data_IF_099665066014
#
_entry.id   IF_099665066014
#
_cell.length_a   1.000
_cell.length_b   1.000
_cell.length_c   1.000
_cell.angle_alpha   90.00
_cell.angle_beta   90.00
_cell.angle_gamma   90.00
#
_symmetry.space_group_name_H-M   'P 1'
#
loop_
_entity.id
_entity.type
_entity.pdbx_description
1 polymer ?
#
# COMPACT_ATOMS: atom_id res chain seq x y z
N UNK A 1 62.19 -65.88 -21.37
CA UNK A 1 60.96 -65.38 -21.14
C UNK A 1 60.83 -64.28 -20.28
N UNK A 2 60.63 -62.93 -20.16
CA UNK A 2 61.27 -61.89 -19.55
C UNK A 2 60.94 -61.62 -18.17
N UNK A 3 62.37 -60.82 -17.83
CA UNK A 3 62.37 -60.12 -16.42
C UNK A 3 61.37 -60.03 -15.38
N UNK A 4 61.86 -59.87 -13.84
CA UNK A 4 63.10 -59.00 -13.41
C UNK A 4 62.33 -57.29 -13.29
N UNK A 5 62.83 -57.34 -11.79
CA UNK A 5 62.13 -55.87 -11.30
C UNK A 5 60.83 -55.48 -10.94
N UNK A 6 60.38 -54.91 -9.59
CA UNK A 6 61.61 -54.18 -8.40
C UNK A 6 60.75 -54.09 -7.27
N UNK A 7 61.46 -54.02 -6.03
CA UNK A 7 61.45 -53.50 -4.77
C UNK A 7 60.88 -52.19 -4.32
N UNK A 8 60.33 -52.45 -2.88
CA UNK A 8 60.20 -51.03 -2.29
C UNK A 8 59.07 -49.71 -2.49
N UNK A 9 57.84 -49.68 -1.71
CA UNK A 9 57.84 -48.63 -0.80
C UNK A 9 57.74 -47.10 -0.45
N UNK A 10 56.53 -46.72 0.10
CA UNK A 10 55.93 -45.12 0.46
C UNK A 10 55.01 -44.36 -0.05
N UNK A 11 54.12 -44.67 0.39
CA UNK A 11 53.21 -43.07 0.77
C UNK A 11 52.91 -42.26 0.36
N UNK A 12 51.60 -42.30 -0.70
CA UNK A 12 51.02 -40.74 -0.91
C UNK A 12 49.19 -40.15 -0.70
N UNK A 13 48.84 -40.14 0.62
CA UNK A 13 47.94 -38.89 0.55
C UNK A 13 47.02 -39.02 -1.15
N UNK A 14 45.97 -39.50 -1.16
CA UNK A 14 45.08 -38.91 -2.01
C UNK A 14 43.45 -38.26 -0.95
N UNK A 15 43.58 -37.27 -0.50
CA UNK A 15 42.07 -36.86 -0.06
C UNK A 15 41.22 -37.12 -0.85
N UNK A 16 39.78 -38.15 -0.49
CA UNK A 16 38.74 -38.12 -0.93
C UNK A 16 37.77 -36.70 -0.97
N UNK A 17 37.91 -36.05 -1.67
CA UNK A 17 37.42 -34.97 -1.88
C UNK A 17 35.39 -35.15 -1.65
N UNK A 18 34.82 -35.33 -0.91
CA UNK A 18 33.72 -35.41 -0.53
C UNK A 18 33.08 -33.68 -0.93
N UNK A 19 32.52 -33.95 -2.13
CA UNK A 19 31.79 -32.35 -2.80
C UNK A 19 30.37 -32.50 -2.64
N UNK A 20 29.55 -31.63 -1.51
CA UNK A 20 28.28 -31.15 -1.21
C UNK A 20 27.71 -31.18 -2.03
N UNK A 21 26.69 -31.87 -2.58
CA UNK A 21 26.07 -31.50 -3.82
C UNK A 21 24.84 -30.04 -3.00
N UNK A 22 25.56 -28.99 -3.82
CA UNK A 22 24.60 -27.64 -2.90
C UNK A 22 23.27 -27.83 -4.37
N UNK A 23 22.52 -28.30 -3.10
CA UNK A 23 21.08 -27.65 -3.93
C UNK A 23 20.93 -26.32 -3.57
N UNK A 24 21.25 -25.66 -4.97
CA UNK A 24 20.37 -24.21 -5.20
C UNK A 24 19.03 -24.28 -5.72
N UNK A 25 18.20 -24.49 -4.66
CA UNK A 25 17.49 -23.81 -4.51
C UNK A 25 17.01 -22.42 -5.19
N UNK A 26 16.80 -22.38 -6.09
CA UNK A 26 16.17 -20.96 -7.15
C UNK A 26 14.80 -21.17 -6.78
N UNK A 27 14.49 -20.83 -5.39
CA UNK A 27 13.35 -19.42 -5.34
C UNK A 27 13.39 -18.23 -5.96
N UNK A 28 12.44 -18.69 -7.43
CA UNK A 28 12.31 -16.94 -7.74
C UNK A 28 11.40 -16.64 -6.51
N UNK A 29 11.78 -15.74 -6.07
CA UNK A 29 11.22 -14.83 -4.96
C UNK A 29 11.05 -13.41 -5.92
N UNK A 30 9.34 -14.18 -5.47
CA UNK A 30 8.14 -13.38 -6.21
C UNK A 30 8.25 -12.40 -4.72
N UNK A 31 9.22 -10.96 -4.78
CA UNK A 31 9.06 -9.92 -3.98
C UNK A 31 7.71 -9.45 -3.98
N UNK A 32 7.04 -10.25 -2.99
CA UNK A 32 6.12 -9.48 -2.15
C UNK A 32 6.40 -8.06 -1.43
N UNK A 33 6.29 -6.96 -2.01
CA UNK A 33 6.39 -5.22 -1.78
C UNK A 33 6.50 -5.73 0.22
N UNK A 34 7.59 -4.96 0.51
CA UNK A 34 8.16 -5.06 1.69
C UNK A 34 7.06 -4.58 3.10
N UNK A 35 6.76 -3.33 2.29
CA UNK A 35 5.75 -2.23 2.65
C UNK A 35 4.55 -2.25 2.14
N UNK A 36 3.76 -2.05 3.07
CA UNK A 36 2.48 -0.94 2.41
C UNK A 36 1.90 0.67 3.25
N UNK A 37 2.03 1.51 2.14
CA UNK A 37 1.83 3.24 2.94
C UNK A 37 0.21 3.06 2.88
N UNK A 38 -0.17 3.87 4.11
CA UNK A 38 -1.55 4.10 4.41
C UNK A 38 -2.11 5.17 3.33
N UNK A 39 -2.96 5.75 3.37
CA UNK A 39 -3.82 6.24 3.04
C UNK A 39 -3.66 7.78 2.71
N UNK A 40 -3.11 7.88 3.41
CA UNK A 40 -1.97 9.80 3.58
C UNK A 40 -0.72 9.58 2.62
N UNK A 41 0.07 8.34 2.20
CA UNK A 41 1.36 7.98 2.14
C UNK A 41 1.40 9.00 0.94
N UNK A 42 2.64 9.88 1.04
CA UNK A 42 3.48 10.54 -0.18
C UNK A 42 5.04 9.94 -0.77
N UNK A 43 4.45 8.62 -0.38
CA UNK A 43 5.10 7.20 -1.24
C UNK A 43 4.72 6.00 -1.57
N UNK A 44 4.85 5.30 -2.31
CA UNK A 44 4.22 4.26 -2.99
C UNK A 44 5.31 3.33 -3.16
N UNK A 45 5.18 2.00 -3.18
CA UNK A 45 5.99 0.95 -3.95
C UNK A 45 5.31 0.09 -5.03
N UNK A 46 5.86 -0.02 -5.98
CA UNK A 46 5.14 -1.02 -7.24
C UNK A 46 6.58 -1.70 -7.88
N UNK A 47 7.02 -2.91 -7.46
CA UNK A 47 7.84 -4.26 -7.94
C UNK A 47 8.53 -3.33 -7.30
N UNK A 48 9.91 -3.57 -7.87
CA UNK A 48 11.32 -2.85 -7.74
C UNK A 48 11.66 -1.24 -7.76
N UNK A 49 10.17 -0.47 -7.82
CA UNK A 49 10.57 1.17 -7.96
C UNK A 49 9.70 1.96 -6.50
N UNK A 50 10.00 2.49 -6.10
CA UNK A 50 9.82 3.29 -4.87
C UNK A 50 9.14 4.57 -6.01
N UNK A 51 8.42 5.15 -5.61
CA UNK A 51 7.53 6.51 -5.92
C UNK A 51 7.34 7.48 -5.12
N UNK A 52 7.70 8.56 -5.01
CA UNK A 52 7.64 9.95 -4.01
C UNK A 52 7.28 11.03 -4.58
N UNK A 53 5.97 11.47 -3.87
CA UNK A 53 5.33 12.72 -4.78
C UNK A 53 6.00 14.58 -3.78
N UNK A 54 6.71 15.13 -4.39
CA UNK A 54 6.11 16.28 -3.58
C UNK A 54 4.95 16.90 -4.39
N UNK A 55 4.77 18.33 -4.19
CA UNK A 55 3.74 19.14 -4.25
C UNK A 55 3.47 19.20 -6.32
N UNK A 56 4.59 19.21 -6.64
CA UNK A 56 4.44 19.16 -8.19
C UNK A 56 4.96 17.56 -9.13
N UNK A 57 5.96 17.01 -8.59
CA UNK A 57 7.20 16.21 -8.70
C UNK A 57 6.77 14.56 -8.11
N UNK A 58 6.53 13.63 -9.27
CA UNK A 58 6.82 12.19 -9.27
C UNK A 58 8.04 12.13 -9.32
N UNK A 59 8.96 11.41 -7.94
CA UNK A 59 10.42 10.59 -8.37
C UNK A 59 10.24 9.57 -8.29
N UNK A 60 11.14 8.72 -9.04
CA UNK A 60 11.00 7.62 -9.72
C UNK A 60 12.07 7.01 -9.05
N UNK A 61 12.48 6.04 -7.53
CA UNK A 61 13.74 5.64 -7.48
C UNK A 61 13.89 3.95 -7.60
N UNK A 62 14.75 3.37 -8.79
CA UNK A 62 15.61 2.01 -8.54
C UNK A 62 15.33 1.48 -7.10
N UNK A 63 14.85 0.66 -6.48
CA UNK A 63 14.99 -0.33 -5.30
C UNK A 63 14.86 -1.41 -5.15
N UNK A 64 16.19 -2.08 -6.06
CA UNK A 64 15.97 -3.52 -6.50
C UNK A 64 17.45 -3.96 -5.71
N UNK A 65 18.70 -2.71 -5.45
CA UNK A 65 19.50 -3.29 -4.44
C UNK A 65 19.43 -2.64 -2.98
N UNK A 66 19.26 -3.85 -2.04
CA UNK A 66 19.01 -2.98 -0.33
C UNK A 66 19.31 -1.96 0.16
N UNK A 67 19.25 -0.83 0.49
CA UNK A 67 19.83 0.09 1.14
C UNK A 67 20.55 1.03 -0.10
N UNK A 68 20.30 0.82 -1.54
CA UNK A 68 20.75 2.29 -1.94
C UNK A 68 20.01 2.58 -3.16
N UNK A 69 18.62 3.46 -2.99
CA UNK A 69 17.84 3.90 -3.67
C UNK A 69 18.59 4.34 -4.81
N UNK A 70 18.01 4.24 -6.13
CA UNK A 70 19.22 5.14 -7.69
C UNK A 70 17.34 6.25 -8.38
N UNK A 71 17.99 7.43 -7.76
CA UNK A 71 17.11 7.97 -8.87
C UNK A 71 17.01 7.39 -10.55
N UNK A 72 15.79 6.85 -11.21
CA UNK A 72 15.74 7.03 -12.43
C UNK A 72 14.98 7.95 -13.19
N UNK A 73 14.21 8.56 -12.77
CA UNK A 73 13.44 9.78 -13.25
C UNK A 73 12.61 10.44 -12.39
N UNK A 74 12.51 11.76 -13.32
CA UNK A 74 11.06 12.49 -12.65
C UNK A 74 10.57 13.34 -13.31
N UNK A 75 8.97 12.70 -13.16
CA UNK A 75 7.75 13.20 -13.81
C UNK A 75 7.01 14.01 -13.48
N UNK A 76 6.45 15.16 -13.91
CA UNK A 76 5.64 16.21 -13.84
C UNK A 76 4.20 15.23 -13.14
N UNK A 77 3.64 15.75 -12.09
CA UNK A 77 2.28 14.96 -11.18
C UNK A 77 1.32 15.45 -11.46
N UNK A 78 1.36 16.80 -11.82
CA UNK A 78 0.33 17.20 -11.64
C UNK A 78 0.39 18.88 -10.77
N UNK A 79 -0.82 19.42 -10.21
CA UNK A 79 -0.66 20.59 -9.22
C UNK A 79 -0.76 20.34 -7.92
N UNK A 80 0.02 20.51 -6.99
CA UNK A 80 -0.37 20.61 -5.21
C UNK A 80 -0.75 18.78 -5.01
N UNK A 81 0.25 17.80 -5.40
CA UNK A 81 -0.23 16.36 -4.72
C UNK A 81 0.18 15.96 -3.57
N UNK A 82 -0.62 15.59 -3.14
CA UNK A 82 -1.25 15.19 -1.31
C UNK A 82 -0.55 13.92 -0.55
N UNK A 83 -1.06 12.99 -1.84
CA UNK A 83 -1.03 11.63 -1.29
C UNK A 83 -0.81 10.92 -2.67
N UNK A 84 -0.20 9.34 -2.37
CA UNK A 84 -0.31 8.62 -3.85
C UNK A 84 -0.04 6.97 -3.12
N UNK A 85 -0.66 6.35 -4.07
CA UNK A 85 -1.17 4.95 -3.78
C UNK A 85 -1.00 4.72 -5.31
N UNK A 86 -0.40 3.17 -4.98
CA UNK A 86 0.20 1.71 -6.64
C UNK A 86 -1.20 1.19 -6.05
N UNK A 87 -1.60 0.63 -6.99
CA UNK A 87 -2.78 -0.66 -7.57
C UNK A 87 -2.27 -0.96 -8.84
N UNK A 88 -2.24 -2.32 -9.21
CA UNK A 88 -2.19 -3.18 -10.14
C UNK A 88 -1.05 -2.42 -11.17
N UNK A 89 -1.39 -2.06 -12.02
CA UNK A 89 -0.42 -1.06 -12.84
C UNK A 89 -0.75 -0.03 -12.99
N UNK A 90 -1.11 1.10 -12.15
CA UNK A 90 -1.33 2.12 -11.86
C UNK A 90 -0.92 3.02 -10.79
N UNK A 91 -0.96 4.18 -10.49
CA UNK A 91 -0.57 5.22 -9.47
C UNK A 91 -1.36 5.59 -9.47
N UNK A 92 -2.22 6.37 -8.52
CA UNK A 92 -3.34 7.48 -8.57
C UNK A 92 -2.61 8.28 -7.22
N UNK A 93 -2.55 9.32 -7.74
CA UNK A 93 -2.09 10.59 -6.90
C UNK A 93 -3.01 11.63 -6.75
N UNK A 94 -3.49 11.71 -5.55
CA UNK A 94 -4.27 12.52 -4.26
C UNK A 94 -3.74 13.94 -4.96
N UNK A 95 -4.60 15.12 -5.80
CA UNK A 95 -4.28 16.62 -5.27
C UNK A 95 -5.33 17.60 -5.32
N UNK A 96 -5.10 18.62 -4.63
CA UNK A 96 -6.15 19.65 -4.35
C UNK A 96 -7.02 20.12 -5.01
N UNK A 97 -7.50 19.52 -6.50
CA UNK A 97 -8.32 19.93 -7.44
C UNK A 97 -8.32 18.50 -8.44
N UNK A 98 -7.74 17.51 -8.33
CA UNK A 98 -7.76 16.51 -8.78
C UNK A 98 -7.51 15.17 -8.44
N UNK A 99 -7.73 13.77 -8.70
CA UNK A 99 -6.86 12.62 -8.88
C UNK A 99 -6.68 12.37 -9.64
N UNK A 100 -4.96 12.29 -10.15
CA UNK A 100 -4.48 12.13 -11.37
C UNK A 100 -4.27 10.84 -11.57
N UNK A 101 -4.04 10.14 -12.65
CA UNK A 101 -4.12 8.48 -12.49
C UNK A 101 -3.10 8.34 -13.58
N UNK A 102 -1.63 7.56 -13.15
CA UNK A 102 -0.92 7.51 -14.37
C UNK A 102 -0.67 5.85 -13.98
N UNK A 103 0.10 5.66 -15.68
CA UNK A 103 0.30 3.97 -16.28
C UNK A 103 1.89 3.78 -15.34
N UNK A 104 1.90 2.75 -15.22
CA UNK A 104 3.14 2.05 -14.76
C UNK A 104 3.51 0.55 -15.98
N UNK A 105 2.91 0.56 -16.90
CA UNK A 105 3.42 0.39 -18.33
C UNK A 105 4.66 0.13 -18.62
N UNK A 106 5.66 1.29 -18.19
CA UNK A 106 6.78 1.79 -17.97
C UNK A 106 6.78 2.10 -16.49
N UNK A 107 7.37 1.40 -15.84
CA UNK A 107 7.52 1.87 -14.11
C UNK A 107 8.93 2.53 -14.21
N UNK A 108 9.79 3.00 -14.91
CA UNK A 108 10.49 3.91 -14.92
C UNK A 108 9.84 5.49 -15.56
N UNK A 109 9.08 5.34 -16.26
CA UNK A 109 8.78 6.12 -17.30
C UNK A 109 7.06 6.26 -16.87
N UNK A 110 6.08 6.40 -15.88
CA UNK A 110 5.02 6.65 -15.67
C UNK A 110 4.43 7.75 -15.98
N UNK A 111 3.36 6.99 -16.68
CA UNK A 111 2.28 8.35 -18.07
C UNK A 111 1.27 9.06 -17.33
N UNK A 112 0.93 9.74 -17.54
CA UNK A 112 -0.18 10.04 -17.11
C UNK A 112 -1.42 10.04 -18.05
N UNK A 113 -2.45 9.14 -17.59
CA UNK A 113 -3.91 8.43 -18.21
C UNK A 113 -5.06 9.26 -18.17
N UNK A 114 -5.20 9.73 -17.12
CA UNK A 114 -6.37 10.32 -16.91
C UNK A 114 -6.32 10.99 -15.78
N UNK A 115 -7.63 12.05 -15.17
CA UNK A 115 -7.45 12.23 -13.85
C UNK A 115 -9.34 12.99 -14.08
N UNK A 116 -9.46 13.02 -12.19
CA UNK A 116 -11.25 13.22 -11.91
C UNK A 116 -10.87 14.24 -11.31
N UNK A 117 -11.75 15.50 -12.08
CA UNK A 117 -11.55 16.77 -10.91
C UNK A 117 -12.24 16.54 -10.12
N UNK A 118 -11.96 16.67 -8.75
CA UNK A 118 -13.55 16.67 -7.91
C UNK A 118 -12.87 17.56 -6.75
N UNK A 119 -14.00 18.47 -5.83
CA UNK A 119 -14.11 19.44 -5.39
C UNK A 119 -13.32 19.86 -4.50
N UNK A 120 -12.48 18.72 -3.97
CA UNK A 120 -11.23 19.36 -2.70
C UNK A 120 -10.55 17.74 -2.42
N UNK A 121 -9.34 18.72 -2.17
CA UNK A 121 -7.86 17.99 -2.10
C UNK A 121 -7.63 16.67 -1.05
N UNK A 122 -8.26 16.73 0.19
CA UNK A 122 -7.45 16.39 1.32
C UNK A 122 -8.14 14.95 1.53
N UNK A 123 -8.86 14.10 1.18
CA UNK A 123 -9.36 12.86 0.71
C UNK A 123 -9.02 11.69 0.55
N UNK A 124 -8.58 11.61 1.70
CA UNK A 124 -8.03 9.97 1.27
C UNK A 124 -8.54 9.00 0.51
N UNK A 125 -8.04 7.73 -0.12
CA UNK A 125 -8.28 6.86 -1.35
C UNK A 125 -8.00 5.83 -1.41
N UNK A 126 -8.34 4.75 -1.27
CA UNK A 126 -8.25 3.56 -1.32
C UNK A 126 -9.19 2.56 -2.60
N UNK A 127 -8.42 1.56 -3.41
CA UNK A 127 -9.20 0.71 -4.17
C UNK A 127 -9.54 -0.67 -3.64
N UNK A 128 -10.20 -1.43 -4.28
CA UNK A 128 -10.56 -2.78 -3.81
C UNK A 128 -11.11 -3.10 -5.36
N UNK A 129 -10.49 -3.78 -6.71
CA UNK A 129 -11.15 -3.80 -7.61
C UNK A 129 -11.41 -3.00 -8.53
N UNK A 130 -12.89 -2.63 -9.16
CA UNK A 130 -12.77 -1.74 -10.03
C UNK A 130 -14.02 -0.60 -9.21
N UNK A 131 -13.57 -0.76 -7.97
CA UNK A 131 -14.10 0.26 -6.95
C UNK A 131 -12.90 1.19 -5.96
N UNK A 132 -13.41 2.64 -5.89
CA UNK A 132 -12.54 3.30 -5.18
C UNK A 132 -13.34 3.82 -3.89
N UNK A 133 -12.98 4.22 -3.01
CA UNK A 133 -13.58 4.63 -1.84
C UNK A 133 -12.89 5.96 -1.04
N UNK A 134 -13.77 6.68 -1.12
CA UNK A 134 -12.68 8.24 -0.66
C UNK A 134 -13.66 8.76 0.38
N UNK A 135 -12.64 9.17 1.13
CA UNK A 135 -13.46 10.26 2.73
C UNK A 135 -13.13 11.64 2.45
N UNK A 136 -14.41 11.98 2.08
CA UNK A 136 -15.05 13.90 2.46
C UNK A 136 -14.39 13.88 3.62
N UNK A 137 -13.72 14.84 4.13
CA UNK A 137 -13.39 15.76 5.51
C UNK A 137 -13.68 17.21 5.34
N UNK A 138 -15.14 17.36 5.67
CA UNK A 138 -15.50 19.23 5.91
C UNK A 138 -15.12 19.71 7.12
N UNK A 139 -14.47 20.91 7.59
CA UNK A 139 -14.13 21.99 8.30
C UNK A 139 -12.37 21.71 8.64
N UNK A 140 -12.08 20.98 7.33
CA UNK A 140 -10.34 21.10 6.92
C UNK A 140 -10.22 22.20 6.77
N UNK A 141 -8.77 22.18 6.49
CA UNK A 141 -7.67 23.44 6.04
C UNK A 141 -8.42 23.26 4.33
N UNK A 142 -8.79 22.02 4.00
CA UNK A 142 -8.70 21.90 2.23
C UNK A 142 -10.62 22.27 1.99
N UNK A 143 -11.25 22.49 3.05
CA UNK A 143 -12.57 23.68 3.26
C UNK A 143 -13.93 22.59 2.72
N UNK A 144 -15.06 23.54 2.75
CA UNK A 144 -16.18 22.86 3.17
C UNK A 144 -16.94 21.84 4.10
N UNK A 145 -17.67 21.29 4.24
CA UNK A 145 -18.79 21.10 4.96
C UNK A 145 -19.51 19.22 5.07
N UNK A 146 -18.66 18.65 4.33
CA UNK A 146 -20.05 17.62 4.48
C UNK A 146 -18.42 16.37 5.07
N UNK A 147 -18.93 15.63 5.63
CA UNK A 147 -18.28 14.43 6.24
C UNK A 147 -19.04 13.28 5.70
N UNK A 148 -18.29 12.48 4.83
CA UNK A 148 -18.57 11.44 4.20
C UNK A 148 -17.80 10.37 3.46
N UNK A 149 -18.18 9.22 3.47
CA UNK A 149 -17.57 7.96 3.00
C UNK A 149 -18.16 7.61 1.34
N UNK A 150 -17.79 8.27 0.15
CA UNK A 150 -17.97 8.12 -1.36
C UNK A 150 -17.20 6.98 -1.89
N UNK A 151 -17.87 6.47 -2.93
CA UNK A 151 -17.99 5.16 -3.30
C UNK A 151 -18.19 5.23 -5.05
N UNK A 152 -16.88 5.32 -5.98
CA UNK A 152 -17.26 5.24 -7.00
C UNK A 152 -16.79 3.83 -7.51
N UNK A 153 -17.01 3.71 -8.48
CA UNK A 153 -17.12 2.55 -10.04
C UNK A 153 -16.28 3.06 -10.79
N UNK A 154 -15.53 2.66 -10.58
CA UNK A 154 -13.58 2.92 -10.98
C UNK A 154 -13.67 1.89 -13.10
N UNK A 155 -14.31 1.16 -13.08
CA UNK A 155 -14.51 0.25 -13.92
C UNK A 155 -13.86 0.98 -15.82
N UNK A 156 -14.83 2.05 -15.47
CA UNK A 156 -14.05 3.11 -16.72
C UNK A 156 -13.20 4.35 -15.85
N UNK A 157 -11.91 4.21 -16.15
CA UNK A 157 -11.17 5.29 -15.45
C UNK A 157 -10.83 6.57 -15.80
N UNK A 158 -11.40 7.06 -16.97
CA UNK A 158 -11.92 7.68 -17.62
C UNK A 158 -13.16 8.71 -17.37
N UNK A 159 -13.83 7.59 -16.84
CA UNK A 159 -15.59 8.07 -16.36
C UNK A 159 -16.13 7.48 -14.67
N UNK A 160 -15.69 8.15 -13.54
CA UNK A 160 -15.83 7.60 -12.98
C UNK A 160 -17.55 7.65 -12.35
N UNK A 161 -18.08 6.85 -11.72
CA UNK A 161 -19.27 6.75 -12.06
C UNK A 161 -19.84 6.64 -9.89
N UNK A 162 -20.13 7.51 -9.05
CA UNK A 162 -20.65 7.46 -7.79
C UNK A 162 -21.63 6.93 -7.18
N UNK A 163 -21.52 5.89 -7.09
CA UNK A 163 -22.24 4.65 -6.35
C UNK A 163 -22.78 4.94 -5.06
N UNK A 164 -22.57 5.49 -3.81
CA UNK A 164 -22.80 5.75 -2.52
C UNK A 164 -22.39 6.98 -2.18
N UNK A 165 -23.10 7.32 -1.20
CA UNK A 165 -22.59 8.61 -0.16
C UNK A 165 -22.45 8.18 1.26
N UNK A 166 -21.97 7.92 2.28
CA UNK A 166 -22.62 7.65 3.42
C UNK A 166 -21.76 8.98 4.09
N UNK A 167 -23.07 9.27 4.77
CA UNK A 167 -22.79 10.09 6.12
C UNK A 167 -21.62 9.35 7.19
N UNK A 168 -20.73 10.38 7.30
CA UNK A 168 -19.39 10.35 8.84
C UNK A 168 -19.14 11.45 9.34
N UNK A 169 -18.99 11.09 10.42
CA UNK A 169 -18.79 12.17 11.71
C UNK A 169 -17.24 12.81 11.33
N UNK A 170 -16.40 12.75 10.95
CA UNK A 170 -15.20 13.25 10.67
C UNK A 170 -14.05 12.36 10.25
N UNK A 171 -13.95 11.53 8.61
CA UNK A 171 -13.25 10.81 8.40
C UNK A 171 -12.16 11.69 8.02
N UNK A 172 -10.77 10.49 8.19
CA UNK A 172 -9.55 10.85 8.25
C UNK A 172 -8.96 9.27 7.03
N UNK A 173 -8.26 8.71 7.07
CA UNK A 173 -7.73 7.76 6.67
C UNK A 173 -8.27 6.50 6.40
N UNK A 174 -8.12 5.83 5.87
CA UNK A 174 -8.94 4.49 5.14
C UNK A 174 -8.35 3.44 4.47
N UNK A 175 -8.19 2.02 4.88
CA UNK A 175 -7.54 0.99 4.31
C UNK A 175 -8.28 -0.07 4.11
N UNK A 176 -7.84 -0.92 3.14
CA UNK A 176 -8.98 -2.09 2.84
C UNK A 176 -8.08 -3.76 2.83
N UNK A 177 -8.50 -4.31 3.30
CA UNK A 177 -7.82 -6.04 3.28
C UNK A 177 -9.28 -6.84 2.68
N UNK A 178 -9.39 -7.45 1.93
CA UNK A 178 -10.34 -8.57 1.43
C UNK A 178 -11.27 -7.59 1.45
N UNK A 179 -12.57 -8.08 2.03
CA UNK A 179 -14.02 -7.68 2.22
C UNK A 179 -14.20 -6.94 3.24
N UNK A 180 -13.18 -6.11 3.60
CA UNK A 180 -13.25 -5.22 5.05
C UNK A 180 -12.56 -3.85 4.12
N UNK A 181 -13.32 -2.84 4.70
CA UNK A 181 -13.15 -1.40 4.37
C UNK A 181 -12.63 -1.09 6.20
N UNK A 182 -11.77 -0.09 6.35
CA UNK A 182 -11.41 0.34 7.49
C UNK A 182 -11.47 1.93 7.60
N UNK A 183 -12.27 2.48 8.17
CA UNK A 183 -12.42 3.80 8.07
C UNK A 183 -12.29 4.66 9.38
N UNK A 184 -11.03 5.32 9.49
CA UNK A 184 -10.60 6.09 10.81
C UNK A 184 -11.32 7.24 10.61
N UNK A 185 -12.87 7.29 11.41
CA UNK A 185 -13.97 8.43 11.96
C UNK A 185 -13.16 9.76 12.79
N UNK A 186 -12.39 9.79 13.22
CA UNK A 186 -11.79 10.60 13.80
C UNK A 186 -11.97 10.18 15.17
N UNK A 187 -12.49 11.16 15.96
CA UNK A 187 -13.20 10.99 17.38
C UNK A 187 -14.35 10.19 17.73
N UNK A 188 -15.27 9.64 16.79
CA UNK A 188 -16.26 8.48 16.55
C UNK A 188 -15.59 7.49 16.52
N UNK A 189 -14.08 6.96 16.01
CA UNK A 189 -13.43 5.81 16.34
C UNK A 189 -13.00 5.22 14.84
N UNK A 190 -12.73 4.45 14.72
CA UNK A 190 -12.47 2.89 13.84
C UNK A 190 -14.04 2.55 13.18
N UNK A 191 -14.29 2.81 12.42
CA UNK A 191 -15.17 2.46 11.73
C UNK A 191 -15.17 1.07 10.86
N UNK A 192 -15.55 -0.13 10.46
CA UNK A 192 -15.26 -1.22 9.74
C UNK A 192 -16.60 -1.54 9.10
N UNK A 193 -16.61 -1.84 7.62
CA UNK A 193 -17.51 -1.91 6.52
C UNK A 193 -17.36 -3.36 6.34
N UNK A 194 -18.39 -3.77 5.83
CA UNK A 194 -18.25 -5.66 4.71
C UNK A 194 -18.49 -4.88 3.32
N UNK A 195 -17.57 -4.96 2.66
CA UNK A 195 -17.62 -4.92 1.25
C UNK A 195 -17.79 -5.91 0.26
N UNK A 196 -18.19 -6.92 0.61
CA UNK A 196 -18.70 -7.85 -0.53
C UNK A 196 -18.84 -7.43 -1.49
N UNK A 197 -19.97 -6.45 -1.60
CA UNK A 197 -20.75 -5.56 -2.44
C UNK A 197 -20.18 -4.11 -2.23
N UNK A 198 -18.63 -3.95 -3.10
CA UNK A 198 -17.92 -2.42 -2.76
C UNK A 198 -18.76 -1.59 -3.08
N UNK A 199 -19.81 -1.57 -4.27
CA UNK A 199 -20.64 -0.43 -4.51
C UNK A 199 -22.02 -0.12 -3.34
N UNK A 200 -22.30 -1.09 -2.42
CA UNK A 200 -22.96 -0.72 -1.00
C UNK A 200 -22.48 -1.39 -0.04
N UNK A 201 -21.11 -0.59 0.71
CA UNK A 201 -20.73 -0.52 1.81
C UNK A 201 -22.10 -1.04 2.83
N UNK A 202 -21.72 -2.11 3.93
CA UNK A 202 -22.25 -2.08 5.01
C UNK A 202 -21.06 -1.98 6.48
N UNK A 203 -21.87 -1.05 6.82
CA UNK A 203 -21.43 -1.20 8.65
C UNK A 203 -21.16 -2.00 9.61
N UNK A 204 -20.41 -2.49 9.92
CA UNK A 204 -20.69 -3.60 10.68
C UNK A 204 -20.31 -3.19 11.92
N UNK A 205 -19.59 -2.11 12.42
CA UNK A 205 -19.43 -1.98 13.68
C UNK A 205 -18.21 -0.43 14.17
N UNK A 206 -17.95 0.40 14.78
CA UNK A 206 -16.90 1.45 14.87
C UNK A 206 -16.55 0.75 16.62
N UNK A 207 -15.25 0.58 16.33
CA UNK A 207 -14.31 0.57 17.55
C UNK A 207 -13.37 1.59 18.09
N UNK A 208 -14.44 2.04 19.43
CA UNK A 208 -14.17 3.38 20.22
C UNK A 208 -13.07 2.48 20.71
N UNK A 209 -12.17 4.19 21.12
CA UNK A 209 -10.95 3.66 22.13
C UNK A 209 -10.82 4.50 22.67
N UNK A 210 -11.72 6.21 22.96
CA UNK A 210 -11.17 7.36 23.78
C UNK A 210 -10.63 7.69 22.95
N UNK A 211 -9.78 7.63 21.57
CA UNK A 211 -8.48 8.70 21.22
C UNK A 211 -9.34 8.84 19.45
N UNK A 212 -8.59 9.63 19.33
CA UNK A 212 -8.79 10.36 17.45
C UNK A 212 -8.22 9.25 16.78
N UNK A 213 -8.90 8.25 16.01
CA UNK A 213 -8.15 7.75 14.56
C UNK A 213 -8.29 8.51 13.41
N UNK A 214 -6.87 8.43 12.72
CA UNK A 214 -6.17 9.24 11.71
C UNK A 214 -5.69 8.75 10.26
N UNK A 215 -5.05 7.29 10.46
CA UNK A 215 -4.68 6.73 9.55
C UNK A 215 -4.99 5.16 9.97
N UNK A 216 -5.02 3.98 8.97
CA UNK A 216 -5.07 2.73 9.16
C UNK A 216 -4.13 2.04 7.51
N UNK A 217 -3.35 1.34 8.55
CA UNK A 217 -2.73 0.66 7.24
C UNK A 217 -2.78 -0.98 7.78
N UNK A 218 -3.95 -2.19 6.89
CA UNK A 218 -4.22 -3.22 7.00
C UNK A 218 -2.68 -4.15 5.87
N UNK A 219 -1.65 -4.71 7.04
CA UNK A 219 -0.81 -5.41 6.74
C UNK A 219 -0.23 -6.50 7.33
N UNK A 220 0.15 -8.00 6.78
CA UNK A 220 0.07 -9.29 6.85
C UNK A 220 -0.87 -9.57 8.10
N UNK A 221 -1.94 -9.40 8.21
CA UNK A 221 -3.22 -10.16 9.35
C UNK A 221 -2.96 -8.80 10.32
N UNK A 222 -2.50 -7.75 10.14
CA UNK A 222 -2.16 -6.73 11.20
C UNK A 222 -2.87 -5.25 10.94
N UNK A 223 -4.09 -4.82 11.32
CA UNK A 223 -4.14 -3.23 11.14
C UNK A 223 -3.41 -2.56 12.34
N UNK A 224 -2.92 -1.79 11.88
CA UNK A 224 -1.83 -0.37 12.26
C UNK A 224 -2.59 0.45 11.54
N UNK A 225 -3.14 0.93 13.41
CA UNK A 225 -3.78 2.51 13.57
C UNK A 225 -3.16 3.30 14.17
N UNK A 226 -2.62 4.60 13.54
CA UNK A 226 -2.37 5.41 13.89
C UNK A 226 -3.28 6.02 14.92
N UNK A 227 -3.07 6.82 16.34
CA UNK A 227 -4.01 7.59 16.55
C UNK A 227 -3.64 8.50 17.27
N UNK A 228 -4.54 9.76 18.01
CA UNK A 228 -3.49 10.81 18.34
C UNK A 228 -2.55 11.07 19.63
N UNK A 229 -3.04 9.66 19.84
CA UNK A 229 -1.70 9.58 21.02
C UNK A 229 -0.66 8.00 20.70
N UNK A 230 -0.64 8.10 19.48
CA UNK A 230 0.24 6.80 19.53
C UNK A 230 -0.61 5.44 18.36
N UNK A 231 -0.31 4.82 18.69
CA UNK A 231 -0.05 3.65 17.63
C UNK A 231 -0.91 2.48 17.81
N UNK A 232 -1.80 2.19 17.82
CA UNK A 232 -2.99 0.80 18.14
C UNK A 232 -2.62 0.05 16.94
N UNK A 233 -2.50 -1.21 17.63
CA UNK A 233 -2.31 -2.99 16.57
C UNK A 233 -3.54 -3.53 16.95
N UNK A 234 -4.17 -4.10 15.60
CA UNK A 234 -5.38 -4.90 15.45
C UNK A 234 -4.93 -6.51 15.01
N UNK A 235 -5.33 -7.63 14.76
CA UNK A 235 -5.57 -8.58 14.70
C UNK A 235 -6.63 -8.54 13.87
N UNK A 236 -6.44 -8.75 12.46
CA UNK A 236 -7.38 -8.76 10.90
C UNK A 236 -6.98 -10.00 10.76
N UNK A 237 -6.56 -11.05 10.92
CA UNK A 237 -6.63 -12.24 10.38
C UNK A 237 -8.28 -13.04 10.07
N UNK A 238 -9.37 -12.17 10.32
CA UNK A 238 -10.44 -11.97 10.23
C UNK A 238 -10.77 -10.62 9.65
N UNK A 239 -10.74 -10.05 8.52
CA UNK A 239 -10.72 -8.94 8.06
C UNK A 239 -11.84 -7.98 8.87
N UNK A 240 -13.08 -9.09 8.87
CA UNK A 240 -14.10 -8.00 9.06
C UNK A 240 -14.99 -8.17 10.87
N UNK A 241 -13.79 -8.85 11.82
CA UNK A 241 -13.60 -8.37 12.88
C UNK A 241 -11.98 -8.56 13.64
N UNK A 242 -12.31 -7.02 13.52
CA UNK A 242 -10.08 -6.63 14.14
C UNK A 242 -10.57 -6.79 15.64
N UNK A 243 -9.88 -7.42 16.36
CA UNK A 243 -9.80 -7.71 17.43
C UNK A 243 -7.83 -6.57 18.17
N UNK A 244 -8.61 -6.44 19.23
CA UNK A 244 -6.70 -5.45 19.53
C UNK A 244 -6.06 -6.14 20.34
N UNK A 245 -4.53 -6.24 19.93
CA UNK A 245 -3.26 -6.81 20.14
C UNK A 245 -2.90 -6.28 21.13
N UNK A 246 -2.26 -4.86 20.91
CA UNK A 246 -1.84 -3.86 21.89
C UNK A 246 -1.41 -2.70 21.19
N UNK A 247 -1.31 -1.58 22.19
CA UNK A 247 -0.84 -0.23 22.03
C UNK A 247 0.55 0.33 22.65
N UNK A 248 1.30 1.37 21.35
CA UNK A 248 2.17 2.10 21.86
C UNK A 248 1.76 3.90 21.91
N UNK A 249 1.32 3.82 23.56
CA UNK A 249 0.70 5.50 23.67
C UNK A 249 1.87 6.40 24.12
N UNK A 250 1.77 7.58 23.97
CA UNK A 250 2.34 8.34 23.89
C UNK A 250 2.77 8.60 25.87
#
# INVERSE_FOLDING_TARGET
MLLLMRTVLYFILSAFLLLPAACSKESKSTQQPTGKGGSMARFALAGNYLYVVNTTWLHVYDVSENGQPVIKNKVNAGWNIETIFAYDNKLFLGSSSALYIFSLNDPVTPVWESGVTHLRSCDPVVTQGNTAFVTLRGGSTCGGTTNALMVYDVTDIKAPALKASIPMKGPYGLGVQDSALYVCDGADGLTVFDIKSPHAPRKLQTIEGGDMYIDVIPYNGVLIAYVRNGVRFFDISKPQEPVLLSALMD
#
